data_IF_156424950357
#
_entry.id   IF_156424950357
#
_cell.length_a   1.000
_cell.length_b   1.000
_cell.length_c   1.000
_cell.angle_alpha   90.00
_cell.angle_beta   90.00
_cell.angle_gamma   90.00
#
_symmetry.space_group_name_H-M   'P 1'
#
loop_
_entity.id
_entity.type
_entity.pdbx_description
1 polymer ?
#
# COMPACT_ATOMS: atom_id res chain seq x y z
N UNK A 1 -4.24 6.36 -8.21
CA UNK A 1 -5.87 5.92 -8.76
C UNK A 1 -6.42 7.38 -8.58
N UNK A 2 -7.87 7.13 -8.43
CA UNK A 2 -8.47 8.47 -8.51
C UNK A 2 -9.54 8.33 -7.16
N UNK A 3 -8.77 7.08 -5.94
CA UNK A 3 -9.78 7.09 -5.28
C UNK A 3 -9.93 8.96 -4.24
N UNK A 4 -10.82 8.99 -3.67
CA UNK A 4 -11.04 10.20 -3.04
C UNK A 4 -9.93 11.05 -1.97
N UNK A 5 -9.59 9.55 -1.50
CA UNK A 5 -8.48 10.20 -0.25
C UNK A 5 -7.15 10.32 -1.17
N UNK A 6 -6.67 10.45 -2.19
CA UNK A 6 -5.63 10.64 -2.72
C UNK A 6 -5.72 11.76 -3.49
N UNK A 7 -7.11 12.24 -3.95
CA UNK A 7 -7.59 13.64 -4.48
C UNK A 7 -7.82 14.66 -3.45
N UNK A 8 -7.76 14.56 -2.00
CA UNK A 8 -7.85 15.34 -1.14
C UNK A 8 -7.33 16.39 -1.12
N UNK A 9 -7.69 18.02 -0.80
CA UNK A 9 -6.73 19.38 -1.00
C UNK A 9 -5.81 18.90 0.35
N UNK A 10 -5.78 18.30 1.37
CA UNK A 10 -4.79 17.84 2.45
C UNK A 10 -3.69 17.19 1.62
N UNK A 11 -3.95 16.32 1.30
CA UNK A 11 -3.13 15.33 0.67
C UNK A 11 -1.82 16.20 -0.76
N UNK A 12 -3.22 17.06 -1.24
CA UNK A 12 -2.52 17.81 -2.65
C UNK A 12 -1.48 19.07 -1.88
N UNK A 13 -2.00 19.22 -0.72
CA UNK A 13 -1.07 20.11 0.13
C UNK A 13 0.15 19.53 0.52
N UNK A 14 0.16 18.46 1.07
CA UNK A 14 1.19 17.60 1.65
C UNK A 14 2.23 17.19 0.62
N UNK A 15 1.72 17.04 -0.44
CA UNK A 15 2.74 16.57 -1.80
C UNK A 15 3.33 17.94 -2.26
N UNK A 16 2.69 18.95 -2.64
CA UNK A 16 3.29 20.40 -2.36
C UNK A 16 4.39 20.83 -1.65
N UNK A 17 3.93 20.48 -0.36
CA UNK A 17 4.82 20.73 0.65
C UNK A 17 6.32 19.58 0.60
N UNK A 18 5.99 18.54 0.24
CA UNK A 18 6.77 17.59 0.38
C UNK A 18 7.40 17.87 -1.38
N UNK A 19 7.57 18.46 -2.13
CA UNK A 19 7.77 18.67 -3.48
C UNK A 19 7.27 17.16 -4.21
N UNK A 20 6.22 16.66 -3.90
CA UNK A 20 6.12 15.71 -4.95
C UNK A 20 5.16 16.06 -5.47
N UNK A 21 5.70 15.31 -7.32
CA UNK A 21 4.51 15.63 -8.08
C UNK A 21 3.27 14.43 -8.45
N UNK A 22 2.01 14.34 -7.97
CA UNK A 22 1.25 14.20 -7.72
C UNK A 22 0.43 13.44 -9.07
N UNK A 23 0.22 12.58 -9.83
CA UNK A 23 -0.25 12.21 -10.87
C UNK A 23 -1.18 11.07 -10.44
N UNK A 24 -2.47 11.52 -10.64
CA UNK A 24 -3.91 10.96 -10.96
C UNK A 24 -4.15 10.26 -12.21
N UNK A 25 -4.26 8.91 -12.07
CA UNK A 25 -4.00 7.92 -12.76
C UNK A 25 -5.83 8.21 -13.39
N UNK A 26 -6.07 8.46 -14.74
CA UNK A 26 -7.33 9.09 -15.43
C UNK A 26 -8.02 7.59 -15.10
N UNK A 27 -9.35 7.96 -14.83
CA UNK A 27 -10.49 6.82 -15.25
C UNK A 27 -10.23 5.51 -16.33
N UNK A 28 -10.30 4.04 -15.94
CA UNK A 28 -9.99 3.22 -17.09
C UNK A 28 -8.58 3.04 -17.38
N UNK A 29 -7.89 2.91 -16.59
CA UNK A 29 -6.46 2.86 -16.60
C UNK A 29 -6.00 2.08 -15.51
N UNK A 30 -6.41 0.77 -15.13
CA UNK A 30 -6.31 0.11 -13.84
C UNK A 30 -5.21 -0.63 -13.66
N UNK A 31 -4.29 -0.65 -14.97
CA UNK A 31 -2.90 -0.95 -15.65
C UNK A 31 -2.00 -0.53 -14.56
N UNK A 32 -2.22 1.02 -14.68
CA UNK A 32 -1.13 1.86 -14.17
C UNK A 32 -0.56 1.06 -12.19
N UNK A 33 -1.72 1.52 -11.96
CA UNK A 33 -2.28 0.59 -10.42
C UNK A 33 -1.64 -0.72 -10.36
N UNK A 34 -1.68 -1.54 -10.94
CA UNK A 34 -1.55 -2.98 -11.43
C UNK A 34 -0.53 -3.63 -11.01
N UNK A 35 0.80 -2.60 -10.83
CA UNK A 35 1.97 -3.40 -9.88
C UNK A 35 2.20 -2.78 -8.35
N UNK A 36 1.38 -1.88 -8.07
CA UNK A 36 1.13 -1.27 -6.29
C UNK A 36 0.18 -2.04 -6.25
N UNK A 37 -1.08 -2.97 -6.48
CA UNK A 37 -1.88 -3.72 -6.24
C UNK A 37 -1.66 -5.28 -6.31
N UNK A 38 -0.54 -5.63 -7.13
CA UNK A 38 0.10 -6.58 -7.16
C UNK A 38 1.55 -7.14 -5.97
N UNK A 39 2.26 -6.21 -5.48
CA UNK A 39 3.01 -5.60 -4.57
C UNK A 39 2.01 -5.68 -3.17
N UNK A 40 0.89 -5.41 -2.65
CA UNK A 40 0.06 -4.97 -1.93
C UNK A 40 -0.26 -6.07 -1.77
N UNK A 41 -0.85 -7.05 -2.68
CA UNK A 41 -1.63 -8.12 -2.30
C UNK A 41 0.02 -9.48 -2.31
N UNK A 42 0.73 -9.61 -2.23
CA UNK A 42 1.78 -9.83 -2.46
C UNK A 42 2.15 -9.94 -0.89
N UNK A 43 2.35 -8.43 -0.47
CA UNK A 43 2.69 -8.38 1.32
C UNK A 43 1.78 -8.72 2.00
N UNK A 44 0.25 -8.44 1.67
CA UNK A 44 -1.00 -8.94 2.69
C UNK A 44 -1.01 -10.86 2.81
N UNK A 45 -0.78 -11.14 1.83
CA UNK A 45 -0.61 -13.05 1.55
C UNK A 45 0.50 -13.38 2.99
N UNK A 46 1.82 -12.70 2.96
CA UNK A 46 2.80 -13.15 3.73
C UNK A 46 2.63 -12.74 5.09
N UNK A 47 1.82 -11.74 4.86
CA UNK A 47 1.36 -11.40 6.89
C UNK A 47 0.73 -12.49 7.10
N UNK A 48 -0.60 -12.54 6.34
CA UNK A 48 -1.75 -13.78 6.72
C UNK A 48 -0.70 -15.62 6.80
N UNK A 49 0.25 -15.23 6.21
CA UNK A 49 0.87 -16.66 6.61
C UNK A 49 1.74 -16.43 7.64
N UNK A 50 2.40 -15.49 7.82
CA UNK A 50 3.09 -15.39 9.24
C UNK A 50 2.21 -15.10 10.63
N UNK A 51 1.58 -14.82 10.25
CA UNK A 51 0.10 -14.80 11.56
C UNK A 51 -0.39 -16.25 11.88
N UNK A 52 -0.54 -16.70 10.30
CA UNK A 52 -1.10 -18.16 11.01
C UNK A 52 -0.49 -19.04 11.21
N UNK A 53 0.61 -18.99 10.49
CA UNK A 53 2.12 -20.09 11.01
C UNK A 53 2.82 -20.06 12.37
N UNK A 54 2.35 -18.68 12.92
CA UNK A 54 2.93 -18.57 14.35
C UNK A 54 1.95 -18.45 15.46
N UNK A 55 0.21 -18.58 14.71
CA UNK A 55 -0.54 -18.50 15.77
C UNK A 55 -1.07 -16.58 16.62
N UNK A 56 -0.32 -15.77 15.37
CA UNK A 56 -0.61 -14.84 16.50
C UNK A 56 -1.59 -13.72 16.13
N UNK A 57 -1.88 -13.34 17.30
CA UNK A 57 -2.89 -12.20 17.38
C UNK A 57 -3.12 -10.83 15.72
N UNK A 58 -4.10 -10.74 15.38
CA UNK A 58 -4.60 -10.33 14.48
C UNK A 58 -3.76 -8.45 14.98
N UNK A 59 -3.93 -7.99 16.22
CA UNK A 59 -3.18 -6.93 16.48
C UNK A 59 -1.60 -6.63 16.64
N UNK A 60 -1.23 -7.56 16.10
CA UNK A 60 0.41 -7.34 16.02
C UNK A 60 0.38 -7.63 14.59
N UNK A 61 -0.10 -7.07 13.50
CA UNK A 61 -0.21 -6.92 11.99
C UNK A 61 1.22 -6.40 11.66
N UNK A 62 1.44 -5.22 12.39
CA UNK A 62 2.29 -4.50 12.06
C UNK A 62 3.71 -4.88 11.70
N UNK A 63 4.39 -6.04 12.78
CA UNK A 63 5.56 -6.76 12.65
C UNK A 63 5.68 -7.62 11.37
N UNK A 64 4.35 -8.59 10.81
CA UNK A 64 4.76 -9.36 9.89
C UNK A 64 4.84 -8.50 8.58
N UNK A 65 4.36 -7.16 8.67
CA UNK A 65 3.96 -6.23 7.62
C UNK A 65 5.85 -5.93 7.25
N UNK A 66 5.97 -5.55 8.65
CA UNK A 66 7.64 -5.04 7.99
C UNK A 66 8.68 -6.70 7.80
N UNK A 67 8.45 -7.44 8.40
CA UNK A 67 8.87 -8.50 7.94
C UNK A 67 8.79 -8.69 6.36
N UNK A 68 7.37 -8.65 6.10
CA UNK A 68 7.04 -9.28 4.75
C UNK A 68 7.68 -8.35 3.55
N UNK A 69 7.45 -7.06 4.06
CA UNK A 69 8.22 -5.63 3.16
C UNK A 69 10.01 -6.00 3.37
N UNK A 70 10.55 -6.31 4.04
CA UNK A 70 12.12 -6.58 4.33
C UNK A 70 12.43 -7.84 3.41
N UNK A 71 10.93 -9.16 3.36
CA UNK A 71 12.05 -10.42 2.68
C UNK A 71 11.46 -10.04 1.31
N UNK A 72 10.58 -9.02 0.65
CA UNK A 72 10.32 -8.71 -0.15
C UNK A 72 11.14 -7.61 -1.15
N UNK A 73 11.80 -6.57 -0.37
CA UNK A 73 12.83 -5.77 -1.40
C UNK A 73 14.33 -6.11 -1.22
#
# INVERSE_FOLDING_TARGET
>A
DGGGEYVSKEFDTLCEKEGIVHEVVPPYTPQQNGTAERKNRTIMKMVRSILNGKYLPKELWGEPVATATYILN
#
